data_IF_561216918170
#
_entry.id   IF_561216918170
#
_cell.length_a   1.000
_cell.length_b   1.000
_cell.length_c   1.000
_cell.angle_alpha   90.00
_cell.angle_beta   90.00
_cell.angle_gamma   90.00
#
_symmetry.space_group_name_H-M   'P 1'
#
loop_
_entity.id
_entity.type
_entity.pdbx_description
1 polymer ?
#
# COMPACT_ATOMS: atom_id res chain seq x y z
N UNK A 1 -7.10 -5.97 2.92
CA UNK A 1 -6.01 -5.27 2.66
C UNK A 1 -5.65 -5.76 1.13
N UNK A 2 -5.81 -6.44 0.25
CA UNK A 2 -5.25 -6.54 -0.76
C UNK A 2 -6.69 -5.60 -2.07
N UNK A 3 -7.80 -5.54 -1.44
CA UNK A 3 -9.06 -4.65 -1.75
C UNK A 3 -8.44 -3.34 -1.46
N UNK A 4 -7.54 -2.76 -0.59
CA UNK A 4 -7.31 -1.55 -0.30
C UNK A 4 -6.43 -1.04 -1.56
N UNK A 5 -4.74 -2.26 -1.67
CA UNK A 5 -4.56 -1.99 -2.52
C UNK A 5 -4.83 -2.02 -4.07
N UNK A 6 -5.94 -2.89 -4.49
CA UNK A 6 -6.60 -2.60 -5.31
C UNK A 6 -7.40 -1.62 -6.09
N UNK A 7 -7.76 -0.90 -4.58
CA UNK A 7 -8.46 0.38 -5.30
C UNK A 7 -7.85 1.46 -5.42
N UNK A 8 -6.66 1.50 -4.39
CA UNK A 8 -5.51 2.73 -4.71
C UNK A 8 -4.80 2.42 -6.32
N UNK A 9 -4.37 0.97 -6.69
CA UNK A 9 -4.12 0.55 -8.68
C UNK A 9 -5.33 1.27 -9.48
N UNK A 10 -6.59 0.88 -8.98
CA UNK A 10 -7.73 1.68 -9.93
C UNK A 10 -7.97 3.31 -10.03
N UNK A 11 -7.98 3.76 -8.62
CA UNK A 11 -8.00 5.33 -8.21
C UNK A 11 -6.51 6.23 -8.90
N UNK A 12 -5.67 5.65 -8.49
CA UNK A 12 -4.29 6.49 -8.15
C UNK A 12 -3.74 6.06 -9.07
N UNK A 13 -3.80 4.98 -10.02
CA UNK A 13 -2.56 4.55 -11.05
C UNK A 13 -2.99 5.06 -12.46
N UNK A 14 -4.29 6.02 -12.87
CA UNK A 14 -4.70 6.43 -13.44
C UNK A 14 -4.28 7.71 -13.74
N UNK A 15 -4.04 8.42 -12.54
CA UNK A 15 -3.49 9.91 -12.64
C UNK A 15 -2.01 9.91 -13.09
N UNK A 16 -1.84 10.20 -13.94
CA UNK A 16 -0.29 10.04 -14.60
C UNK A 16 0.25 10.97 -13.88
N UNK A 17 0.33 11.63 -13.02
CA UNK A 17 1.10 12.59 -12.55
C UNK A 17 1.08 12.71 -11.00
N UNK A 18 2.40 12.15 -10.38
CA UNK A 18 3.30 12.66 -9.07
C UNK A 18 2.42 11.61 -7.90
N UNK A 19 2.46 10.53 -7.81
CA UNK A 19 2.31 9.84 -6.49
C UNK A 19 2.89 10.66 -5.18
N UNK A 20 2.39 12.33 -5.00
CA UNK A 20 2.81 12.31 -3.75
C UNK A 20 1.42 12.59 -3.30
N UNK A 21 0.80 11.56 -2.84
CA UNK A 21 -0.60 11.59 -2.58
C UNK A 21 0.11 11.84 -0.76
N UNK A 22 -0.91 12.86 -0.47
CA UNK A 22 -0.92 13.23 0.94
C UNK A 22 -1.68 11.20 1.76
N UNK A 23 -0.82 11.46 2.40
CA UNK A 23 -0.99 10.26 3.46
C UNK A 23 -2.39 10.21 4.23
N UNK A 24 -2.49 11.59 4.79
CA UNK A 24 -3.46 11.67 5.52
C UNK A 24 -4.82 12.18 4.70
N UNK A 25 -4.88 11.73 3.36
CA UNK A 25 -6.05 12.14 2.83
C UNK A 25 -6.29 10.69 2.07
N UNK A 26 -5.34 10.30 1.67
CA UNK A 26 -5.60 8.83 1.21
C UNK A 26 -6.06 7.72 2.24
N UNK A 27 -5.80 8.25 3.91
CA UNK A 27 -6.64 7.27 4.95
C UNK A 27 -7.83 7.39 4.89
N UNK A 28 -8.00 9.12 4.71
CA UNK A 28 -9.52 9.67 4.70
C UNK A 28 -9.94 9.00 3.90
N UNK A 29 -10.00 9.11 2.27
CA UNK A 29 -10.89 8.68 1.32
C UNK A 29 -10.44 7.40 1.22
N UNK A 30 -9.87 6.19 1.81
CA UNK A 30 -9.75 5.00 1.97
C UNK A 30 -10.77 4.51 3.03
N UNK A 31 -11.28 5.26 4.20
CA UNK A 31 -12.21 5.79 5.07
C UNK A 31 -13.69 5.65 5.01
N UNK A 32 -13.57 6.68 3.92
CA UNK A 32 -14.82 7.08 3.51
C UNK A 32 -15.79 6.37 2.02
N UNK A 33 -14.54 5.33 1.45
CA UNK A 33 -14.98 4.22 0.89
C UNK A 33 -15.11 2.99 1.41
N UNK A 34 -15.15 3.32 3.07
CA UNK A 34 -15.45 2.05 4.06
C UNK A 34 -14.96 0.82 4.01
N UNK A 35 -13.05 1.17 4.00
CA UNK A 35 -12.38 0.17 4.26
C UNK A 35 -12.39 0.13 5.73
N UNK A 36 -11.64 -0.89 6.33
CA UNK A 36 -11.24 -1.05 7.81
C UNK A 36 -9.54 -0.54 7.84
N UNK A 37 -9.97 0.25 9.29
CA UNK A 37 -8.77 1.30 9.50
C UNK A 37 -7.49 -0.09 9.99
N UNK A 38 -7.68 -1.28 9.94
CA UNK A 38 -6.69 -1.99 10.40
C UNK A 38 -5.88 -2.38 8.78
N UNK A 39 -7.24 -2.57 7.76
CA UNK A 39 -6.65 -3.05 6.02
C UNK A 39 -5.58 -1.70 5.68
N UNK A 40 -5.91 -0.24 5.82
CA UNK A 40 -5.66 0.93 5.68
C UNK A 40 -4.42 0.78 6.21
N UNK A 41 -4.00 0.80 7.07
CA UNK A 41 -2.50 1.34 7.75
C UNK A 41 -2.02 -0.18 7.75
N UNK A 42 -2.26 -1.57 7.43
CA UNK A 42 -1.87 -2.32 6.29
C UNK A 42 -0.98 -2.33 5.43
N UNK A 43 -1.72 -1.93 4.46
CA UNK A 43 -1.81 -1.77 3.42
C UNK A 43 -0.66 -0.37 2.68
N UNK A 44 -0.56 0.73 3.70
CA UNK A 44 0.34 1.91 3.36
C UNK A 44 1.81 1.65 4.39
N UNK A 45 1.46 0.96 5.44
CA UNK A 45 2.73 0.17 5.52
C UNK A 45 3.89 -0.71 4.75
N UNK A 46 3.07 -1.42 4.12
CA UNK A 46 3.45 -2.11 2.76
C UNK A 46 3.70 -1.40 1.71
N UNK A 47 3.28 -0.01 1.36
CA UNK A 47 3.82 0.79 0.42
C UNK A 47 4.63 1.17 1.06
N UNK A 48 5.04 1.80 2.13
CA UNK A 48 6.84 2.30 2.56
C UNK A 48 7.43 1.49 2.64
N UNK A 49 7.30 0.04 2.75
CA UNK A 49 8.45 -0.82 2.83
C UNK A 49 8.38 -1.05 1.38
N UNK A 50 7.64 -0.97 0.36
CA UNK A 50 7.74 -1.24 -0.92
C UNK A 50 8.81 -0.04 -1.57
N UNK A 51 8.15 0.83 -1.30
CA UNK A 51 9.33 2.37 -1.31
C UNK A 51 11.10 2.01 -1.33
N UNK A 52 10.90 1.58 0.42
CA UNK A 52 12.29 1.35 1.19
C UNK A 52 12.92 0.39 -0.01
N UNK A 53 12.47 -0.61 -0.56
CA UNK A 53 12.91 -1.34 -0.86
C UNK A 53 13.40 -1.24 -2.35
N UNK A 54 12.79 -0.41 -3.33
CA UNK A 54 13.19 -0.07 -4.36
C UNK A 54 14.13 1.19 -4.29
N UNK A 55 14.14 1.64 -3.37
CA UNK A 55 15.64 2.88 -2.93
C UNK A 55 17.14 1.87 -2.35
N UNK A 56 16.82 0.39 -2.00
CA UNK A 56 18.09 -0.14 -1.74
C UNK A 56 18.32 -0.20 -0.54
N UNK A 57 17.20 0.20 0.41
CA UNK A 57 17.10 0.62 2.09
C UNK A 57 16.68 -0.52 2.43
N UNK A 58 16.60 -1.22 2.44
CA UNK A 58 15.93 -2.84 2.82
C UNK A 58 16.39 -4.11 2.56
N UNK A 59 16.91 -5.13 3.56
CA UNK A 59 17.46 -6.01 3.32
C UNK A 59 15.92 -7.46 2.79
N UNK A 60 16.73 -8.16 1.84
CA UNK A 60 15.53 -8.97 1.45
C UNK A 60 15.32 -9.83 2.16
N UNK A 61 14.00 -9.66 3.17
CA UNK A 61 13.25 -10.15 4.22
C UNK A 61 12.26 -11.01 3.40
N UNK A 62 12.41 -12.34 3.03
CA UNK A 62 11.75 -13.56 3.38
C UNK A 62 10.17 -13.44 3.49
N UNK A 63 9.52 -12.74 2.57
CA UNK A 63 8.22 -12.55 2.81
C UNK A 63 7.37 -13.72 1.96
N UNK A 64 8.04 -14.17 0.69
CA UNK A 64 7.53 -14.65 -0.09
C UNK A 64 7.95 -16.59 0.64
N UNK A 65 8.35 -16.51 1.65
CA UNK A 65 8.68 -17.86 2.21
C UNK A 65 7.31 -18.22 3.55
N UNK A 66 6.33 -17.29 3.75
CA UNK A 66 5.14 -17.49 4.52
C UNK A 66 4.20 -17.70 3.30
N UNK A 67 4.23 -16.81 2.32
CA UNK A 67 3.23 -17.31 1.14
C UNK A 67 3.20 -18.26 0.18
N UNK A 68 4.47 -19.45 0.21
CA UNK A 68 5.13 -20.36 -0.34
C UNK A 68 4.52 -21.76 0.58
N UNK A 69 4.30 -21.44 1.71
CA UNK A 69 4.42 -22.62 2.62
C UNK A 69 2.55 -22.84 3.56
N UNK A 70 2.20 -22.60 2.45
CA UNK A 70 0.52 -22.99 2.72
C UNK A 70 -0.04 -24.06 1.19
#
# INVERSE_FOLDING_TARGET
MFDVLMYLFETYIHTEAELRVDQDKLEQDLTDAGFDREDIYNALLWLEKLADYQEGLAEPMQLASFAVAM
#
